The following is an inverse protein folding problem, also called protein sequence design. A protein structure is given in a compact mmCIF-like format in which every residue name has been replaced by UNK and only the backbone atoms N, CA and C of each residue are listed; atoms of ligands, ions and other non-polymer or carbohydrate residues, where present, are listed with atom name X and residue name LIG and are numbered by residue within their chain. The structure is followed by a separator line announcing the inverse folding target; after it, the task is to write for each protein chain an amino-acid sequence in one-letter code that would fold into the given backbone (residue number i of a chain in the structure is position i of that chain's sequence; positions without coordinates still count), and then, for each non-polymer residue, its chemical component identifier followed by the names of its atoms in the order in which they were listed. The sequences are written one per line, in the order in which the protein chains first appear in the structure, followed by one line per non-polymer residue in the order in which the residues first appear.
data_IF_348346018265
#
_entry.id   IF_348346018265
#
_cell.length_a   1.000
_cell.length_b   1.000
_cell.length_c   1.000
_cell.angle_alpha   90.00
_cell.angle_beta   90.00
_cell.angle_gamma   90.00
#
_symmetry.space_group_name_H-M   'P 1'
#
loop_
_entity.id
_entity.type
_entity.pdbx_description
1 polymer ?
#
# COMPACT_ATOMS: atom_id res chain seq x y z
N UNK A 1 -21.17 -8.12 2.83
CA UNK A 1 -20.03 -7.51 3.67
C UNK A 1 -20.07 -6.03 2.42
N UNK A 2 -19.55 -4.65 2.92
CA UNK A 2 -19.61 -3.78 1.98
C UNK A 2 -18.43 -3.97 0.60
N UNK A 3 -18.22 -3.14 0.18
CA UNK A 3 -16.78 -4.03 -1.01
C UNK A 3 -15.40 -3.03 -0.41
N UNK A 4 -14.06 -3.31 -0.86
CA UNK A 4 -13.06 -2.51 -0.09
C UNK A 4 -13.33 -1.45 -1.59
N UNK A 5 -12.12 -0.72 -1.26
CA UNK A 5 -11.10 0.29 -2.15
C UNK A 5 -9.87 -0.03 -2.47
N UNK A 6 -10.00 -0.36 -3.68
CA UNK A 6 -8.49 -0.79 -4.46
C UNK A 6 -8.30 1.01 -4.76
N UNK A 7 -7.08 1.36 -4.43
CA UNK A 7 -6.52 2.78 -4.49
C UNK A 7 -5.23 1.95 -5.45
N UNK A 8 -5.33 1.76 -7.35
CA UNK A 8 -4.34 1.53 -7.79
C UNK A 8 -3.21 2.41 -8.89
N UNK A 9 -2.21 2.08 -8.87
CA UNK A 9 -1.49 3.10 -9.96
C UNK A 9 -0.21 2.29 -10.77
N UNK A 10 -0.79 2.68 -12.01
CA UNK A 10 -0.04 1.91 -12.72
C UNK A 10 -0.06 2.40 -14.16
N UNK A 11 1.93 2.04 -14.71
CA UNK A 11 1.99 2.90 -16.16
C UNK A 11 1.32 2.84 -17.31
N UNK A 12 1.06 0.96 -17.62
CA UNK A 12 0.31 0.16 -18.28
C UNK A 12 -1.02 -0.25 -18.16
N UNK A 13 -2.23 -0.05 -18.92
CA UNK A 13 -3.44 -0.79 -18.46
C UNK A 13 -3.39 -2.03 -18.55
N UNK A 14 -2.11 -2.71 -19.39
CA UNK A 14 -2.61 -4.26 -18.85
C UNK A 14 -2.04 -4.41 -17.87
N UNK A 15 -1.15 -3.95 -16.84
CA UNK A 15 -0.73 -4.37 -16.12
C UNK A 15 -1.49 -3.75 -14.83
N UNK A 16 -2.30 -2.65 -14.77
CA UNK A 16 -3.33 -2.68 -14.40
C UNK A 16 -4.56 -3.44 -14.48
N UNK A 17 -5.17 -3.62 -15.12
CA UNK A 17 -5.87 -5.21 -15.14
C UNK A 17 -5.21 -6.83 -14.61
N UNK A 18 -4.36 -6.75 -14.25
CA UNK A 18 -3.52 -8.00 -14.04
C UNK A 18 -3.32 -7.58 -12.85
N UNK A 19 -3.19 -6.36 -12.21
CA UNK A 19 -2.88 -6.19 -10.94
C UNK A 19 -4.81 -6.63 -9.98
N UNK A 20 -5.53 -5.62 -10.73
CA UNK A 20 -6.47 -5.83 -10.37
C UNK A 20 -7.46 -6.92 -10.37
N UNK A 21 -7.23 -8.16 -11.32
CA UNK A 21 -7.40 -9.69 -11.14
C UNK A 21 -6.62 -10.20 -10.10
N UNK A 22 -5.12 -9.84 -9.65
CA UNK A 22 -4.48 -10.60 -8.62
C UNK A 22 -5.26 -10.28 -7.46
N UNK A 23 -6.08 -9.01 -7.02
CA UNK A 23 -6.95 -8.99 -6.31
C UNK A 23 -8.03 -9.58 -5.60
N UNK A 24 -8.53 -9.69 -6.61
CA UNK A 24 -9.56 -10.45 -6.85
C UNK A 24 -9.44 -11.97 -6.55
N UNK A 25 -8.09 -12.71 -7.39
CA UNK A 25 -8.11 -13.99 -7.52
C UNK A 25 -7.50 -14.14 -5.61
N UNK A 26 -6.89 -13.34 -5.50
CA UNK A 26 -6.09 -13.93 -4.02
C UNK A 26 -6.57 -13.65 -2.55
N UNK A 27 -7.29 -12.18 -3.10
CA UNK A 27 -8.01 -11.37 -1.91
C UNK A 27 -9.83 -12.48 -1.48
N UNK A 28 -9.78 -13.35 -2.87
CA UNK A 28 -11.20 -14.19 -2.88
C UNK A 28 -12.37 -13.45 -2.91
N UNK A 29 -12.15 -12.21 -3.77
CA UNK A 29 -13.24 -11.42 -3.67
C UNK A 29 -13.84 -11.36 -5.40
N UNK A 30 -15.25 -10.79 -5.19
CA UNK A 30 -15.57 -10.54 -6.29
C UNK A 30 -15.83 -9.41 -7.12
N UNK A 31 -16.01 -9.32 -8.23
CA UNK A 31 -15.36 -7.83 -8.93
C UNK A 31 -16.59 -6.71 -8.26
N UNK A 32 -17.43 -7.00 -7.51
CA UNK A 32 -18.42 -5.95 -6.72
C UNK A 32 -18.81 -5.94 -5.85
N UNK A 33 -17.37 -6.62 -5.23
CA UNK A 33 -16.67 -6.42 -3.92
C UNK A 33 -15.45 -5.70 -3.72
N UNK A 34 -14.86 -5.30 -4.83
CA UNK A 34 -13.45 -4.33 -5.35
C UNK A 34 -13.57 -3.29 -6.04
N UNK A 35 -14.09 -2.20 -5.25
CA UNK A 35 -13.93 -0.78 -5.95
C UNK A 35 -12.65 -0.39 -6.84
N UNK A 36 -12.16 -0.06 -7.79
CA UNK A 36 -10.73 0.31 -8.03
C UNK A 36 -10.81 1.40 -8.71
N UNK A 37 -9.86 2.27 -8.26
CA UNK A 37 -10.02 3.49 -8.43
C UNK A 37 -8.49 4.16 -8.86
N UNK A 38 -7.81 4.22 -10.29
CA UNK A 38 -6.76 4.79 -10.91
C UNK A 38 -6.01 5.91 -10.53
N UNK A 39 -5.36 6.06 -9.91
CA UNK A 39 -4.76 7.40 -8.78
C UNK A 39 -4.18 8.15 -10.29
N UNK A 40 -3.12 7.78 -10.98
CA UNK A 40 -2.42 7.83 -12.02
C UNK A 40 -3.39 8.78 -13.01
N UNK A 41 -4.69 7.93 -13.46
CA UNK A 41 -5.57 7.97 -14.56
C UNK A 41 -6.73 9.45 -14.28
N UNK A 42 -6.89 9.32 -13.16
CA UNK A 42 -7.57 10.74 -12.74
C UNK A 42 -7.80 11.04 -11.40
N UNK A 43 -7.87 12.42 -10.83
CA UNK A 43 -8.21 12.76 -9.23
C UNK A 43 -9.13 11.81 -8.54
N UNK A 44 -8.48 11.87 -7.14
CA UNK A 44 -9.58 10.92 -6.61
C UNK A 44 -10.76 11.69 -6.16
N UNK A 45 -12.13 11.25 -6.40
CA UNK A 45 -12.97 12.01 -5.97
C UNK A 45 -13.42 11.89 -4.47
N UNK A 46 -14.37 12.75 -4.16
CA UNK A 46 -15.15 12.62 -2.83
C UNK A 46 -15.18 10.87 -2.83
N UNK A 47 -14.91 10.61 -1.72
CA UNK A 47 -15.54 9.15 -1.21
C UNK A 47 -15.78 9.69 0.55
N UNK A 48 -17.22 8.71 0.28
CA UNK A 48 -17.87 8.63 1.46
C UNK A 48 -17.31 7.19 2.08
N UNK A 49 -16.55 7.08 2.74
CA UNK A 49 -15.92 5.53 3.77
C UNK A 49 -16.88 5.21 4.25
N UNK A 50 -18.47 5.69 4.92
CA UNK A 50 -18.99 4.41 5.28
C UNK A 50 -19.61 3.41 4.06
N UNK A 51 -19.44 3.61 3.12
CA UNK A 51 -19.52 2.66 1.94
C UNK A 51 -18.74 1.46 1.62
N UNK A 52 -17.43 1.54 2.23
CA UNK A 52 -16.41 0.67 2.53
C UNK A 52 -15.70 -0.25 3.47
N UNK A 53 -15.56 -1.22 3.42
CA UNK A 53 -15.46 -2.21 4.29
C UNK A 53 -13.66 -1.80 4.88
N UNK A 54 -12.79 -1.33 3.97
CA UNK A 54 -11.46 -0.98 4.31
C UNK A 54 -10.63 -0.07 2.84
N UNK A 55 -9.72 0.34 2.77
CA UNK A 55 -8.88 1.11 1.76
C UNK A 55 -7.49 0.07 1.19
N UNK A 56 -7.34 -0.30 0.15
CA UNK A 56 -6.16 -1.17 0.06
C UNK A 56 -5.71 0.03 -1.22
N UNK A 57 -3.94 -0.09 -0.88
CA UNK A 57 -3.13 1.37 -1.78
C UNK A 57 -2.22 -0.08 -2.49
N UNK A 58 -2.35 0.09 -3.57
CA UNK A 58 -1.51 -0.97 -4.57
C UNK A 58 0.14 -0.40 -4.90
N UNK A 59 0.71 -0.95 -5.61
CA UNK A 59 2.27 -0.69 -6.03
C UNK A 59 2.36 0.90 -6.74
N UNK A 60 3.15 1.18 -7.42
CA UNK A 60 3.44 2.32 -8.21
C UNK A 60 4.37 2.36 -8.57
N UNK A 61 4.34 3.02 -10.01
CA UNK A 61 5.28 3.80 -10.62
C UNK A 61 6.37 4.72 -9.54
N UNK A 62 5.58 5.37 -8.39
CA UNK A 62 6.21 6.46 -7.59
C UNK A 62 6.80 6.15 -6.96
N UNK A 63 7.59 6.99 -6.36
CA UNK A 63 9.13 6.85 -5.36
C UNK A 63 8.72 8.11 -4.24
N UNK A 64 8.28 7.42 -3.40
CA UNK A 64 8.03 8.73 -2.10
C UNK A 64 9.25 9.35 -2.26
N UNK A 65 10.56 8.48 -1.87
CA UNK A 65 11.96 9.45 -0.96
C UNK A 65 12.16 10.20 -2.35
N UNK A 66 11.76 10.12 -3.76
CA UNK A 66 12.21 10.83 -4.48
C UNK A 66 12.21 12.47 -4.55
N UNK A 67 13.39 13.72 -4.53
CA UNK A 67 13.00 15.00 -4.32
C UNK A 67 11.83 15.56 -4.53
N UNK A 68 10.88 16.57 -4.52
CA UNK A 68 10.33 17.47 -4.87
C UNK A 68 10.55 17.63 -6.05
N UNK A 69 11.21 18.13 -6.53
CA UNK A 69 11.64 18.93 -8.09
C UNK A 69 11.63 17.78 -9.36
N UNK A 70 11.67 16.14 -8.83
CA UNK A 70 12.06 15.25 -9.78
C UNK A 70 10.77 14.59 -9.93
N UNK A 71 9.68 15.12 -9.10
CA UNK A 71 8.68 14.09 -9.25
C UNK A 71 7.89 14.85 -10.39
N UNK A 72 6.91 14.46 -10.98
CA UNK A 72 5.73 14.30 -12.00
C UNK A 72 4.26 15.35 -11.12
N UNK A 73 3.95 16.29 -11.85
CA UNK A 73 2.56 16.76 -11.58
C UNK A 73 1.20 15.62 -11.14
N UNK A 74 1.59 14.65 -11.31
CA UNK A 74 1.16 13.47 -11.14
C UNK A 74 1.06 13.04 -10.12
N UNK A 75 2.39 12.97 -10.10
CA UNK A 75 2.70 11.98 -8.72
C UNK A 75 2.57 13.25 -6.95
N UNK A 76 2.85 14.46 -7.46
CA UNK A 76 2.25 15.39 -6.36
C UNK A 76 1.15 15.68 -6.35
N UNK A 77 0.25 15.34 -7.68
CA UNK A 77 -1.51 15.06 -6.92
C UNK A 77 -2.05 13.89 -6.35
N UNK A 78 -1.24 12.67 -6.46
CA UNK A 78 -1.56 11.58 -5.82
C UNK A 78 -1.61 11.44 -4.93
N UNK A 79 -0.13 12.02 -4.22
CA UNK A 79 0.36 12.56 -2.48
C UNK A 79 -0.29 13.20 -2.00
N UNK A 80 -0.50 14.29 -2.62
CA UNK A 80 -1.59 15.35 -1.83
C UNK A 80 -2.72 14.35 -1.49
N UNK A 81 -3.53 14.03 -2.63
CA UNK A 81 -5.12 13.32 -2.60
C UNK A 81 -5.17 12.43 -1.75
N UNK A 82 -3.60 11.09 -1.67
CA UNK A 82 -3.69 10.52 -0.57
C UNK A 82 -3.00 10.99 0.62
N UNK A 83 -2.60 11.92 1.36
CA UNK A 83 -2.19 12.12 2.66
C UNK A 83 -3.84 12.53 3.11
N UNK A 84 -4.11 13.57 2.24
CA UNK A 84 -5.79 14.04 2.82
C UNK A 84 -6.43 12.70 3.07
N UNK A 85 -6.70 11.86 2.44
CA UNK A 85 -7.23 10.50 2.85
C UNK A 85 -6.88 10.00 3.72
N UNK A 86 -5.47 9.79 3.89
CA UNK A 86 -5.18 8.73 5.19
C UNK A 86 -5.26 10.16 6.92
N UNK A 87 -5.46 11.23 6.64
CA UNK A 87 -5.99 12.05 7.48
C UNK A 87 -7.44 11.72 8.12
N UNK A 88 -8.26 11.23 7.31
CA UNK A 88 -9.25 10.71 7.96
C UNK A 88 -9.65 9.34 7.86
N UNK A 89 -8.41 8.64 7.45
CA UNK A 89 -8.73 6.91 7.89
C UNK A 89 -7.56 6.75 9.21
N UNK A 90 -6.43 7.33 9.46
CA UNK A 90 -6.01 7.12 10.90
C UNK A 90 -6.73 8.04 11.80
N UNK A 91 -7.50 9.15 11.67
CA UNK A 91 -8.55 9.55 12.72
C UNK A 91 -9.64 8.59 13.05
N UNK A 92 -9.90 8.05 12.17
CA UNK A 92 -10.95 7.31 12.64
C UNK A 92 -10.69 5.71 12.52
N UNK A 93 -9.27 5.15 12.70
CA UNK A 93 -9.04 3.88 12.70
C UNK A 93 -10.01 2.52 11.79
N UNK A 94 -9.89 3.68 10.62
CA UNK A 94 -10.64 2.56 9.50
C UNK A 94 -9.24 1.80 8.25
N UNK A 95 -10.25 0.74 8.55
CA UNK A 95 -9.35 -0.25 8.12
C UNK A 95 -8.31 -0.13 6.87
N UNK A 96 -7.20 -0.47 6.80
CA UNK A 96 -6.45 0.06 5.65
C UNK A 96 -5.55 -1.11 5.66
N UNK A 97 -4.61 -1.23 3.74
CA UNK A 97 -3.75 -2.04 3.53
C UNK A 97 -3.11 -1.70 2.70
N UNK A 98 -1.81 -1.25 3.22
CA UNK A 98 -0.54 -0.84 2.39
C UNK A 98 0.49 -2.00 1.18
N UNK A 99 0.58 -1.89 0.20
CA UNK A 99 1.20 -2.71 -0.25
C UNK A 99 2.07 -1.99 -1.35
N UNK A 100 3.70 -2.21 -1.17
CA UNK A 100 4.52 -1.59 -1.76
C UNK A 100 4.45 0.03 -1.37
N UNK A 101 4.17 0.94 -2.45
CA UNK A 101 3.95 2.40 -2.48
C UNK A 101 2.94 2.73 -1.36
N UNK A 102 1.92 1.93 -0.90
CA UNK A 102 0.92 1.83 0.04
C UNK A 102 1.89 2.20 1.47
N UNK A 103 2.55 1.46 1.91
CA UNK A 103 3.40 1.43 2.72
C UNK A 103 3.96 2.50 3.00
N UNK A 104 4.96 3.14 1.75
CA UNK A 104 5.41 4.52 2.42
C UNK A 104 4.73 5.45 2.25
N UNK A 105 3.61 5.80 1.77
CA UNK A 105 2.61 6.76 2.37
C UNK A 105 1.99 6.85 3.06
N UNK A 106 1.40 5.60 3.62
CA UNK A 106 0.72 5.56 5.23
C UNK A 106 2.10 5.62 6.21
N UNK A 107 3.33 5.21 5.66
CA UNK A 107 4.48 5.22 7.00
C UNK A 107 5.07 7.21 7.14
N UNK A 108 5.09 7.14 6.03
CA UNK A 108 5.35 9.08 6.01
C UNK A 108 4.47 9.68 6.94
N UNK A 109 3.05 9.81 6.20
CA UNK A 109 2.21 10.05 6.89
C UNK A 109 2.48 10.21 8.71
N UNK A 110 2.85 8.74 9.20
CA UNK A 110 2.39 8.55 10.53
C UNK A 110 4.18 8.95 10.85
N UNK A 111 5.05 9.59 10.17
CA UNK A 111 5.89 9.86 10.94
C UNK A 111 7.40 8.75 10.56
N UNK A 112 7.13 7.67 10.27
CA UNK A 112 8.69 6.70 9.16
C UNK A 112 9.49 6.98 8.44
N UNK A 113 10.39 7.00 8.76
CA UNK A 113 11.57 7.43 7.73
C UNK A 113 11.61 6.10 6.52
N UNK A 114 11.16 6.89 5.13
CA UNK A 114 11.40 5.99 3.95
C UNK A 114 12.44 6.67 3.14
N UNK A 115 13.17 6.04 2.79
CA UNK A 115 14.37 6.15 2.39
C UNK A 115 15.27 4.93 1.22
N UNK A 116 16.35 5.36 1.03
CA UNK A 116 16.66 4.39 0.32
C UNK A 116 17.70 2.69 0.78
N UNK A 117 17.56 3.44 1.69
CA UNK A 117 18.96 2.55 2.76
C UNK A 117 18.89 0.91 2.69
N UNK A 118 17.52 0.54 2.18
CA UNK A 118 17.00 -0.81 1.90
C UNK A 118 16.72 -1.15 0.65
N UNK A 119 16.78 -0.28 -0.37
CA UNK A 119 16.53 -0.63 -1.75
C UNK A 119 16.84 -2.21 -2.10
N UNK A 120 16.42 -2.80 -2.59
CA UNK A 120 16.73 -3.93 -3.62
C UNK A 120 16.16 -4.42 -4.82
N UNK A 121 17.12 -4.86 -5.74
CA UNK A 121 16.10 -5.39 -6.98
C UNK A 121 14.92 -6.60 -6.65
N UNK A 122 14.31 -6.43 -8.20
CA UNK A 122 13.52 -7.69 -8.02
C UNK A 122 13.87 -8.92 -7.83
N UNK A 123 13.92 -9.47 -6.61
CA UNK A 123 13.86 -10.90 -6.38
C UNK A 123 13.16 -12.10 -5.47
N UNK A 124 13.21 -12.79 -5.06
CA UNK A 124 12.67 -13.76 -4.56
C UNK A 124 13.40 -13.78 -2.96
N UNK A 125 12.65 -13.07 -1.48
CA UNK A 125 13.60 -13.15 -1.20
C UNK A 125 12.89 -14.07 0.83
N UNK A 126 13.44 -13.84 1.33
CA UNK A 126 13.33 -14.82 2.48
C UNK A 126 13.36 -13.69 4.01
N UNK A 127 11.51 -13.72 4.00
CA UNK A 127 11.05 -12.97 5.47
C UNK A 127 11.41 -14.16 6.04
N UNK A 128 11.21 -13.69 7.77
CA UNK A 128 10.94 -13.88 8.93
C UNK A 128 9.99 -13.38 9.74
N UNK A 129 9.16 -13.97 10.42
CA UNK A 129 8.30 -13.36 11.18
C UNK A 129 8.74 -12.83 12.63
N UNK A 130 8.81 -12.08 12.94
CA UNK A 130 8.89 -11.79 14.53
C UNK A 130 7.85 -11.78 15.56
N UNK A 131 8.64 -12.05 16.42
CA UNK A 131 7.89 -12.32 17.93
C UNK A 131 6.53 -11.95 17.82
N UNK A 132 6.32 -10.89 17.39
CA UNK A 132 4.71 -9.81 17.19
C UNK A 132 4.18 -10.59 16.09
N UNK A 133 4.75 -10.54 15.18
CA UNK A 133 4.23 -11.32 13.73
C UNK A 133 3.70 -12.69 14.04
N UNK A 134 4.20 -13.67 14.79
CA UNK A 134 3.99 -14.76 15.11
C UNK A 134 2.53 -15.21 16.02
N UNK A 135 2.41 -13.94 17.07
CA UNK A 135 1.06 -13.39 17.74
C UNK A 135 0.10 -13.02 16.91
N UNK A 136 0.10 -12.36 15.76
CA UNK A 136 -0.97 -11.31 15.06
C UNK A 136 -1.56 -12.27 14.12
N UNK A 137 -3.05 -11.90 14.11
CA UNK A 137 -3.97 -12.41 13.36
C UNK A 137 -3.81 -12.15 11.56
N UNK A 138 -3.30 -11.00 11.61
CA UNK A 138 -3.22 -10.90 10.05
C UNK A 138 -2.30 -11.92 9.82
N UNK A 139 -1.42 -12.40 10.49
CA UNK A 139 -0.40 -13.17 9.72
C UNK A 139 -0.29 -14.96 10.10
N UNK A 140 -1.38 -15.24 11.04
CA UNK A 140 -2.22 -16.39 11.47
C UNK A 140 -2.19 -17.55 9.95
N UNK A 141 -0.97 -18.54 10.68
CA UNK A 141 -1.14 -19.64 9.33
C UNK A 141 0.19 -19.63 8.48
N UNK A 142 0.56 -18.44 8.13
CA UNK A 142 2.03 -18.08 7.45
C UNK A 142 2.86 -18.86 8.81
N UNK A 143 4.06 -19.75 7.78
CA UNK A 143 4.97 -20.14 8.28
C UNK A 143 5.46 -19.33 8.90
N UNK A 144 7.12 -19.23 9.96
CA UNK A 144 7.51 -18.36 10.40
C UNK A 144 8.75 -17.72 9.70
N UNK A 145 9.21 -18.73 8.72
CA UNK A 145 9.95 -17.93 7.50
C UNK A 145 9.72 -18.68 5.93
N UNK A 146 9.25 -17.34 4.96
CA UNK A 146 8.68 -18.01 3.76
C UNK A 146 9.24 -17.02 2.67
N UNK A 147 8.83 -17.22 1.57
CA UNK A 147 9.47 -16.58 0.60
C UNK A 147 8.44 -15.73 -0.03
N UNK A 148 8.76 -14.07 -0.16
CA UNK A 148 8.18 -13.33 -0.81
C UNK A 148 8.75 -12.65 -2.12
N UNK A 149 7.97 -11.99 -2.77
CA UNK A 149 8.78 -10.93 -4.18
C UNK A 149 8.86 -9.88 -3.68
N UNK A 150 10.25 -9.34 -3.33
CA UNK A 150 10.43 -7.83 -3.72
C UNK A 150 11.04 -7.20 -4.73
N UNK A 151 11.50 -6.11 -4.61
CA UNK A 151 11.63 -5.09 -5.43
C UNK A 151 11.43 -3.82 -5.38
N UNK A 152 12.09 -2.69 -4.63
CA UNK A 152 11.66 -1.53 -4.31
C UNK A 152 13.01 -0.67 -3.82
N UNK A 153 13.08 0.62 -4.46
CA UNK A 153 13.78 1.50 -4.50
C UNK A 153 14.44 2.09 -2.93
N UNK A 154 13.17 2.15 -2.53
CA UNK A 154 12.93 2.38 -0.85
C UNK A 154 12.35 1.85 -0.11
N UNK A 155 12.46 1.98 0.83
CA UNK A 155 11.76 0.97 2.20
C UNK A 155 11.80 2.18 3.56
N UNK A 156 11.17 1.19 4.36
CA UNK A 156 10.82 1.79 5.61
C UNK A 156 12.46 1.72 6.57
N UNK A 157 13.00 2.76 6.63
CA UNK A 157 14.48 2.48 7.67
C UNK A 157 14.05 2.79 8.65
N UNK A 158 12.93 3.63 9.21
CA UNK A 158 12.38 3.66 10.72
C UNK A 158 10.79 3.43 10.72
N UNK A 159 10.26 3.22 12.18
CA UNK A 159 8.93 3.07 12.05
C UNK A 159 8.51 4.12 12.91
N UNK A 160 7.53 4.30 12.43
CA UNK A 160 7.07 5.54 13.69
C UNK A 160 7.22 4.44 14.93
N UNK A 161 6.76 5.16 16.30
CA UNK A 161 6.66 4.66 17.68
C UNK A 161 5.26 3.63 18.04
N UNK A 162 4.43 4.46 17.34
CA UNK A 162 3.00 3.11 17.65
C UNK A 162 2.75 2.24 16.65
N UNK A 163 3.77 2.14 15.31
CA UNK A 163 3.89 0.59 14.81
C UNK A 163 4.71 -0.34 15.03
N UNK A 164 4.34 -1.46 14.58
CA UNK A 164 5.02 -3.05 15.73
C UNK A 164 5.22 -3.37 14.10
N UNK A 165 6.50 -3.76 14.34
CA UNK A 165 7.26 -4.61 12.94
C UNK A 165 6.61 -6.22 12.87
N UNK A 166 6.12 -7.12 12.15
CA UNK A 166 5.25 -7.81 11.84
C UNK A 166 6.50 -8.92 11.57
N UNK A 167 7.11 -8.65 10.68
CA UNK A 167 8.20 -9.36 9.51
C UNK A 167 9.27 -8.37 8.73
#
# INVERSE_FOLDING_TARGET
MLPFLLLASRAEDAAAEDEYAAYLRYGGLEPHELHRIRLEASPLPALDLSGFSGVIVGGSPFTSSDPPDSKSDVQHRVERELSGLLDQLVARDFPFLGACYGVGTLGRHQGAVIDRTYGEPLAAVEIELTGAGLQDPLLQGMPQVFTAFAGHKEACSSLPAHAVLLA
#
